data_IF_702943596793
#
_entry.id   IF_702943596793
#
_cell.length_a   1.000
_cell.length_b   1.000
_cell.length_c   1.000
_cell.angle_alpha   90.00
_cell.angle_beta   90.00
_cell.angle_gamma   90.00
#
_symmetry.space_group_name_H-M   'P 1'
#
loop_
_entity.id
_entity.type
_entity.pdbx_description
1 polymer ?
#
# COMPACT_ATOMS: atom_id res chain seq x y z
N UNK A 1 20.12 14.66 -20.73
CA UNK A 1 19.92 15.01 -22.75
C UNK A 1 20.81 13.77 -23.32
N UNK A 2 20.82 12.35 -24.43
CA UNK A 2 21.50 13.00 -25.03
C UNK A 2 22.19 13.15 -26.27
N UNK A 3 22.45 14.24 -27.15
CA UNK A 3 22.68 14.05 -28.80
C UNK A 3 23.00 13.30 -29.68
N UNK A 4 21.50 12.18 -29.78
CA UNK A 4 21.77 11.46 -31.14
C UNK A 4 21.64 11.98 -32.61
N UNK A 5 22.48 12.27 -33.21
CA UNK A 5 22.66 13.54 -34.45
C UNK A 5 21.79 15.07 -33.84
N UNK A 6 21.00 14.61 -35.09
CA UNK A 6 20.16 16.15 -34.68
C UNK A 6 19.22 16.15 -33.75
N UNK A 7 19.28 15.18 -32.90
CA UNK A 7 17.61 14.85 -32.10
C UNK A 7 18.11 14.76 -30.66
N UNK A 8 17.92 15.27 -29.46
CA UNK A 8 18.07 15.64 -28.30
C UNK A 8 16.75 14.56 -27.75
N UNK A 9 17.26 13.88 -26.51
CA UNK A 9 16.32 12.16 -26.30
C UNK A 9 16.49 12.80 -24.61
N UNK A 10 15.38 13.00 -23.66
CA UNK A 10 15.09 12.45 -22.45
C UNK A 10 15.35 11.30 -22.14
N UNK A 11 16.17 10.91 -20.94
CA UNK A 11 16.71 9.59 -20.72
C UNK A 11 15.89 9.40 -19.41
N UNK A 12 14.88 8.40 -19.21
CA UNK A 12 14.29 8.26 -18.13
C UNK A 12 14.77 6.82 -17.51
N UNK A 13 14.61 6.71 -16.15
CA UNK A 13 14.43 4.58 -15.40
C UNK A 13 13.33 4.98 -15.20
N UNK A 14 13.05 3.46 -15.48
CA UNK A 14 11.71 2.95 -14.66
C UNK A 14 12.22 1.50 -14.41
N UNK A 15 11.52 1.12 -13.44
CA UNK A 15 11.56 -0.23 -12.65
C UNK A 15 10.20 -1.31 -12.79
N UNK A 16 9.20 -0.37 -14.11
CA UNK A 16 7.96 -1.11 -13.89
C UNK A 16 7.60 -1.01 -15.61
N UNK A 17 8.27 -1.48 -16.67
CA UNK A 17 8.23 -1.08 -17.90
C UNK A 17 7.04 -1.15 -18.45
N UNK A 18 6.10 -2.24 -17.87
CA UNK A 18 4.58 -2.68 -18.42
C UNK A 18 3.75 -1.20 -18.41
N UNK A 19 4.15 -0.15 -17.44
CA UNK A 19 3.49 1.07 -17.41
C UNK A 19 4.02 2.27 -18.60
N UNK A 20 5.06 2.13 -19.44
CA UNK A 20 5.44 2.54 -20.55
C UNK A 20 4.42 3.10 -21.71
N UNK A 21 3.70 1.93 -22.05
CA UNK A 21 2.83 2.26 -23.19
C UNK A 21 1.38 3.39 -22.32
N UNK A 22 1.50 3.50 -21.28
CA UNK A 22 0.32 4.55 -20.29
C UNK A 22 0.83 5.69 -20.41
N UNK A 23 2.22 6.23 -20.58
CA UNK A 23 2.99 7.13 -20.55
C UNK A 23 2.32 8.85 -21.25
N UNK A 24 2.17 9.60 -20.48
CA UNK A 24 1.16 10.70 -20.94
C UNK A 24 1.88 12.06 -20.49
N UNK A 25 3.59 11.82 -19.81
CA UNK A 25 4.05 13.36 -19.71
C UNK A 25 5.35 12.64 -19.29
N UNK A 26 6.62 13.88 -19.34
CA UNK A 26 7.57 13.45 -18.54
C UNK A 26 7.74 13.94 -16.85
N UNK A 27 7.49 14.13 -15.95
CA UNK A 27 8.33 15.00 -14.75
C UNK A 27 9.62 15.19 -14.91
N UNK A 28 9.92 16.70 -14.52
CA UNK A 28 11.13 17.00 -13.97
C UNK A 28 11.04 18.22 -12.58
N UNK A 29 11.99 18.09 -11.92
CA UNK A 29 11.48 19.28 -10.49
C UNK A 29 12.39 20.48 -11.38
N UNK A 30 11.71 21.62 -10.89
CA UNK A 30 11.55 23.41 -11.12
C UNK A 30 13.08 23.22 -10.90
N UNK A 31 13.96 23.32 -9.93
CA UNK A 31 14.91 23.88 -9.31
C UNK A 31 16.30 22.79 -9.78
N UNK A 32 16.07 21.31 -10.41
CA UNK A 32 16.90 20.52 -10.25
C UNK A 32 17.55 21.42 -11.85
N UNK A 33 18.97 20.81 -11.90
CA UNK A 33 20.04 20.90 -12.87
C UNK A 33 19.99 19.43 -13.25
N UNK A 34 20.41 19.17 -14.49
CA UNK A 34 20.62 18.22 -14.91
C UNK A 34 22.19 18.11 -14.75
N UNK A 35 22.63 17.20 -14.26
CA UNK A 35 24.17 16.63 -13.45
C UNK A 35 24.00 15.35 -14.29
N UNK A 36 25.73 15.00 -14.61
CA UNK A 36 26.24 14.07 -15.17
C UNK A 36 27.17 13.36 -15.10
N UNK A 37 26.36 12.97 -13.91
CA UNK A 37 27.73 11.60 -13.15
C UNK A 37 26.57 10.47 -13.71
N UNK A 38 27.72 9.90 -14.86
CA UNK A 38 27.65 8.68 -15.91
C UNK A 38 28.93 8.00 -15.74
N UNK A 39 28.91 6.65 -15.58
CA UNK A 39 30.21 6.39 -15.69
C UNK A 39 30.55 5.89 -17.10
N UNK A 40 29.90 6.56 -17.78
CA UNK A 40 30.52 6.96 -19.74
C UNK A 40 30.91 7.98 -19.47
N UNK A 41 32.49 8.32 -20.41
CA UNK A 41 32.83 9.84 -20.61
C UNK A 41 31.78 10.63 -21.57
N UNK A 42 30.92 11.56 -21.00
CA UNK A 42 30.30 12.37 -21.46
C UNK A 42 30.32 14.00 -21.52
N UNK A 43 30.66 14.25 -22.78
CA UNK A 43 30.67 15.69 -22.89
C UNK A 43 29.36 16.41 -22.82
N UNK A 44 29.05 17.58 -21.32
CA UNK A 44 28.23 18.83 -21.16
C UNK A 44 28.30 19.20 -22.07
N UNK A 45 27.18 19.36 -23.20
CA UNK A 45 26.86 20.80 -23.92
C UNK A 45 26.25 21.68 -23.63
N UNK A 46 25.45 21.50 -22.68
CA UNK A 46 24.20 22.40 -21.90
C UNK A 46 24.25 22.02 -20.68
N UNK A 47 23.47 22.90 -19.82
CA UNK A 47 23.08 22.69 -18.47
C UNK A 47 21.44 23.62 -18.24
N UNK A 48 20.29 22.41 -18.22
CA UNK A 48 18.65 23.38 -18.17
C UNK A 48 18.61 23.45 -16.74
N UNK A 49 17.79 23.96 -16.50
CA UNK A 49 16.84 24.26 -15.49
C UNK A 49 15.79 23.27 -15.63
N UNK A 50 15.32 22.57 -14.91
CA UNK A 50 14.02 22.17 -14.82
C UNK A 50 12.62 22.76 -15.22
N UNK A 51 12.44 23.63 -14.86
CA UNK A 51 11.47 24.97 -14.91
C UNK A 51 11.41 25.37 -16.50
N UNK A 52 12.88 25.50 -17.41
CA UNK A 52 12.86 25.74 -18.28
C UNK A 52 12.35 24.93 -19.78
N UNK A 53 12.21 23.30 -18.94
CA UNK A 53 11.36 22.53 -19.72
C UNK A 53 10.06 22.08 -19.74
N UNK A 54 9.39 22.84 -18.57
CA UNK A 54 7.53 22.77 -18.59
C UNK A 54 7.50 23.28 -19.67
N UNK A 55 6.51 22.20 -20.45
CA UNK A 55 5.77 23.07 -21.67
C UNK A 55 6.41 22.27 -23.38
N UNK A 56 7.62 21.54 -22.62
CA UNK A 56 8.45 20.77 -23.99
C UNK A 56 7.59 19.84 -24.68
N UNK A 57 7.48 19.74 -25.86
CA UNK A 57 6.61 18.24 -26.78
C UNK A 57 7.68 17.34 -26.30
N UNK A 58 7.22 15.82 -26.37
CA UNK A 58 8.71 14.97 -26.63
C UNK A 58 7.88 13.77 -27.64
N UNK A 59 8.48 13.18 -28.42
CA UNK A 59 7.69 11.63 -29.02
C UNK A 59 8.05 10.92 -28.50
N UNK A 60 6.49 10.01 -27.96
CA UNK A 60 6.70 9.02 -27.24
C UNK A 60 7.70 7.75 -27.66
N UNK A 61 8.06 6.77 -26.96
CA UNK A 61 8.94 6.15 -27.71
C UNK A 61 8.68 4.56 -28.43
N UNK A 62 7.11 4.01 -28.33
CA UNK A 62 7.08 3.32 -28.52
C UNK A 62 5.45 3.26 -29.26
N UNK A 63 4.49 4.71 -28.89
CA UNK A 63 3.32 4.64 -29.57
C UNK A 63 3.67 6.29 -30.22
N UNK A 64 2.99 6.42 -31.18
CA UNK A 64 2.45 7.85 -32.10
C UNK A 64 2.20 8.96 -31.51
N UNK A 65 2.35 9.38 -30.44
CA UNK A 65 1.93 10.00 -29.19
C UNK A 65 3.00 11.41 -29.05
N UNK A 66 2.84 12.48 -29.10
CA UNK A 66 3.27 13.34 -28.28
C UNK A 66 3.09 13.84 -26.95
N UNK A 67 3.55 13.66 -26.16
CA UNK A 67 3.62 14.20 -24.55
C UNK A 67 4.51 15.02 -24.02
N UNK A 68 4.01 15.59 -22.91
CA UNK A 68 4.45 16.96 -22.33
C UNK A 68 5.46 17.04 -21.48
N UNK A 69 6.52 18.07 -21.25
CA UNK A 69 7.09 17.76 -20.20
C UNK A 69 6.04 18.83 -18.65
N UNK A 70 6.11 18.04 -17.68
CA UNK A 70 5.54 18.58 -16.13
C UNK A 70 6.31 19.01 -15.66
N UNK A 71 6.04 19.97 -14.49
CA UNK A 71 7.16 20.07 -13.53
C UNK A 71 6.47 19.44 -11.99
N UNK A 72 7.38 18.72 -11.29
CA UNK A 72 6.42 17.73 -10.01
C UNK A 72 7.96 17.94 -9.04
N UNK A 73 7.39 18.22 -7.88
CA UNK A 73 8.15 18.30 -6.65
C UNK A 73 8.55 16.71 -6.27
N UNK A 74 8.01 15.78 -6.80
CA UNK A 74 7.87 14.60 -6.58
C UNK A 74 9.11 13.99 -6.86
N UNK A 75 10.21 14.91 -8.22
CA UNK A 75 11.59 14.53 -8.84
C UNK A 75 12.36 14.88 -8.22
N UNK A 76 13.16 13.83 -7.65
CA UNK A 76 14.16 13.80 -7.00
C UNK A 76 15.60 13.29 -7.42
N UNK A 77 16.72 13.94 -7.00
CA UNK A 77 17.73 12.91 -7.85
C UNK A 77 18.54 12.03 -7.31
N UNK A 78 17.92 11.44 -6.13
CA UNK A 78 18.77 10.42 -5.07
C UNK A 78 18.63 8.96 -6.15
N UNK A 79 17.57 8.87 -6.78
CA UNK A 79 17.00 7.45 -7.70
C UNK A 79 16.59 7.76 -9.57
N UNK A 80 17.17 6.98 -9.85
CA UNK A 80 16.98 7.32 -11.31
C UNK A 80 18.09 8.31 -12.33
N UNK A 81 17.44 9.10 -13.14
CA UNK A 81 17.59 10.33 -14.11
C UNK A 81 17.46 11.11 -13.86
N UNK A 82 16.55 11.53 -12.82
CA UNK A 82 16.48 13.35 -12.33
C UNK A 82 14.89 13.70 -13.11
N UNK A 83 14.34 12.76 -14.13
CA UNK A 83 13.33 12.38 -15.08
C UNK A 83 12.53 11.68 -15.18
N UNK A 84 11.00 11.57 -14.29
CA UNK A 84 10.39 10.51 -14.33
C UNK A 84 9.55 10.34 -15.62
N UNK A 85 8.90 9.54 -16.27
CA UNK A 85 8.11 9.03 -17.16
C UNK A 85 6.66 9.08 -16.44
N UNK A 86 5.55 9.76 -16.63
CA UNK A 86 4.48 9.57 -15.77
C UNK A 86 3.15 9.09 -16.55
N UNK A 87 2.86 8.21 -16.00
CA UNK A 87 1.98 7.42 -16.14
C UNK A 87 0.54 7.45 -15.16
N UNK A 88 -0.49 8.34 -15.35
CA UNK A 88 -1.12 8.64 -14.42
C UNK A 88 -2.40 7.37 -14.03
N UNK A 89 -2.44 6.54 -14.36
CA UNK A 89 -3.60 5.32 -15.01
C UNK A 89 -2.38 4.61 -14.05
N UNK A 90 -1.94 4.57 -13.76
CA UNK A 90 -0.82 3.52 -12.43
C UNK A 90 -0.01 4.18 -11.33
N UNK A 91 0.11 5.13 -11.19
CA UNK A 91 1.03 5.96 -10.03
C UNK A 91 -0.11 7.22 -9.79
N UNK A 92 -0.21 7.11 -7.80
CA UNK A 92 -0.30 8.03 -7.45
C UNK A 92 -0.18 9.33 -7.31
N UNK A 93 1.72 9.54 -7.86
CA UNK A 93 2.22 10.81 -7.54
C UNK A 93 2.14 11.26 -8.77
N UNK A 94 1.68 10.50 -9.76
CA UNK A 94 1.53 10.40 -11.57
C UNK A 94 0.56 11.00 -11.72
N UNK A 95 -0.47 10.88 -11.42
CA UNK A 95 -1.80 11.30 -11.25
C UNK A 95 -1.78 12.43 -10.68
N UNK A 96 -1.41 12.77 -9.50
CA UNK A 96 -1.42 14.22 -8.48
C UNK A 96 -1.03 14.87 -10.00
N UNK A 97 0.49 14.91 -9.95
CA UNK A 97 1.10 15.72 -11.04
C UNK A 97 0.06 15.78 -12.42
N UNK A 98 0.00 14.61 -13.13
CA UNK A 98 -1.10 15.01 -14.37
C UNK A 98 -2.50 16.22 -13.70
N UNK A 99 -3.08 15.62 -12.90
CA UNK A 99 -4.31 16.20 -12.44
C UNK A 99 -3.84 17.99 -12.26
N UNK A 100 -2.78 18.16 -11.73
CA UNK A 100 -2.43 19.57 -11.35
C UNK A 100 -2.20 20.13 -12.04
N UNK A 101 -1.65 20.04 -13.81
CA UNK A 101 -1.37 20.35 -15.03
C UNK A 101 -2.62 20.78 -15.75
N UNK A 102 -3.77 20.00 -15.83
CA UNK A 102 -4.96 20.04 -16.66
C UNK A 102 -6.45 20.27 -15.96
N UNK A 103 -6.65 21.04 -14.70
CA UNK A 103 -7.13 21.56 -14.03
C UNK A 103 -8.06 22.58 -14.38
N UNK A 104 -8.73 22.42 -15.38
CA UNK A 104 -10.01 23.56 -16.05
C UNK A 104 -11.09 22.48 -15.13
N UNK A 105 -11.92 23.34 -14.63
CA UNK A 105 -12.94 23.25 -13.68
C UNK A 105 -13.67 22.57 -14.62
N UNK A 106 -13.80 21.38 -14.45
CA UNK A 106 -15.33 20.76 -15.35
C UNK A 106 -14.86 20.07 -16.41
N UNK A 107 -13.41 20.00 -16.51
CA UNK A 107 -13.03 18.84 -17.42
C UNK A 107 -12.04 17.80 -16.75
N UNK A 108 -12.16 16.40 -16.85
CA UNK A 108 -12.11 15.22 -16.75
C UNK A 108 -10.58 15.15 -17.96
N UNK A 109 -9.30 15.35 -17.31
CA UNK A 109 -8.50 15.09 -18.53
C UNK A 109 -8.22 13.67 -18.69
N UNK A 110 -7.82 12.73 -19.90
CA UNK A 110 -8.43 11.41 -20.23
C UNK A 110 -7.05 10.24 -19.53
N UNK A 111 -7.43 9.94 -18.71
CA UNK A 111 -6.26 8.83 -18.06
C UNK A 111 -6.52 7.58 -18.76
N UNK A 112 -5.36 7.21 -19.17
CA UNK A 112 -4.96 6.18 -20.05
C UNK A 112 -4.46 4.80 -18.86
N UNK A 113 -5.63 4.27 -18.92
CA UNK A 113 -5.40 2.51 -18.08
C UNK A 113 -5.49 1.34 -19.72
N UNK A 114 -4.28 1.19 -20.14
CA UNK A 114 -4.69 -0.06 -21.35
C UNK A 114 -4.26 -1.48 -20.21
N UNK A 115 -4.84 -1.49 -19.01
CA UNK A 115 -4.73 -2.63 -18.56
C UNK A 115 -6.30 -3.45 -18.05
N UNK A 116 -6.53 -4.20 -18.34
CA UNK A 116 -7.76 -4.74 -17.64
C UNK A 116 -7.96 -5.31 -16.46
N UNK A 117 -8.89 -5.62 -15.93
CA UNK A 117 -8.80 -6.28 -14.45
C UNK A 117 -8.56 -7.41 -14.38
N UNK A 118 -8.06 -8.14 -14.86
CA UNK A 118 -7.32 -9.34 -15.12
C UNK A 118 -5.99 -9.11 -15.29
N UNK A 119 -5.06 -7.73 -14.97
CA UNK A 119 -3.80 -7.37 -14.95
C UNK A 119 -3.34 -8.15 -16.86
N UNK A 120 -3.80 -7.77 -17.69
CA UNK A 120 -3.42 -8.00 -18.76
C UNK A 120 -3.52 -6.85 -19.86
N UNK A 121 -2.73 -6.87 -20.85
CA UNK A 121 -2.87 -5.76 -21.84
C UNK A 121 -4.06 -5.48 -22.64
N UNK A 122 -4.40 -4.51 -22.76
CA UNK A 122 -5.61 -4.14 -24.05
C UNK A 122 -5.21 -3.67 -25.04
N UNK A 123 -5.67 -3.75 -26.09
CA UNK A 123 -5.66 -2.85 -27.27
C UNK A 123 -5.13 -1.45 -27.66
N UNK A 124 -5.37 -1.05 -26.49
CA UNK A 124 -4.71 0.51 -26.50
C UNK A 124 -3.44 0.26 -26.09
N UNK A 125 -2.89 -0.70 -25.43
CA UNK A 125 -1.22 -0.80 -25.47
C UNK A 125 -0.39 -1.04 -26.78
N UNK A 126 -1.03 -1.47 -27.88
CA UNK A 126 -0.65 -1.64 -28.76
C UNK A 126 -0.97 -3.30 -29.57
N UNK A 127 -1.32 -3.90 -30.62
CA UNK A 127 -1.55 -4.90 -30.81
C UNK A 127 -0.40 -6.03 -30.51
N UNK A 128 1.12 -5.72 -30.53
CA UNK A 128 1.96 -6.46 -30.29
C UNK A 128 1.52 -6.87 -28.49
N UNK A 129 0.95 -6.01 -27.61
CA UNK A 129 0.70 -5.82 -26.30
C UNK A 129 -0.71 -6.79 -25.99
N UNK A 130 -1.15 -6.35 -26.89
CA UNK A 130 -2.40 -7.16 -26.15
C UNK A 130 -3.35 -8.42 -25.76
N UNK A 131 -4.19 -8.76 -24.78
CA UNK A 131 -3.91 -9.89 -23.90
C UNK A 131 -3.22 -10.35 -23.22
N UNK A 132 -1.33 -9.84 -23.04
CA UNK A 132 -0.76 -10.21 -22.12
C UNK A 132 -0.73 -9.65 -21.42
N UNK A 133 -0.13 -10.82 -20.34
CA UNK A 133 0.05 -10.25 -18.69
C UNK A 133 1.53 -9.46 -18.36
N UNK A 134 0.34 -8.10 -17.41
CA UNK A 134 1.88 -7.39 -17.39
C UNK A 134 2.97 -7.86 -16.73
N UNK A 135 2.81 -8.80 -15.71
CA UNK A 135 3.65 -9.99 -15.11
C UNK A 135 4.18 -10.42 -15.75
N UNK A 136 5.28 -10.20 -16.53
CA UNK A 136 6.08 -11.75 -17.43
C UNK A 136 6.35 -11.50 -18.87
N UNK A 137 5.24 -11.99 -19.52
CA UNK A 137 5.62 -11.65 -20.94
C UNK A 137 5.01 -10.31 -21.10
N UNK A 138 4.41 -9.58 -20.50
CA UNK A 138 4.27 -7.79 -21.16
C UNK A 138 5.74 -6.94 -20.99
N UNK A 139 6.10 -7.51 -19.80
CA UNK A 139 7.53 -6.67 -19.36
C UNK A 139 8.69 -7.49 -20.55
N UNK A 140 8.30 -8.66 -20.63
CA UNK A 140 9.66 -8.63 -21.97
C UNK A 140 9.37 -8.40 -23.28
N UNK A 141 7.71 -8.50 -23.85
CA UNK A 141 7.44 -7.52 -24.88
C UNK A 141 8.05 -6.79 -24.88
N UNK A 142 7.49 -5.42 -24.16
CA UNK A 142 8.25 -4.09 -23.79
C UNK A 142 9.77 -3.86 -24.10
N UNK A 143 10.65 -4.44 -22.96
CA UNK A 143 11.72 -4.55 -23.51
C UNK A 143 11.86 -4.84 -24.88
N UNK A 144 11.70 -6.25 -25.61
CA UNK A 144 11.92 -6.32 -26.55
C UNK A 144 11.67 -5.27 -27.89
N UNK A 145 10.55 -4.57 -27.57
CA UNK A 145 10.23 -3.46 -28.32
C UNK A 145 10.90 -1.95 -28.19
N UNK A 146 11.20 -1.83 -27.21
CA UNK A 146 12.34 -0.77 -26.28
C UNK A 146 13.67 -0.94 -27.34
N UNK A 147 13.72 -2.15 -27.63
CA UNK A 147 15.56 -2.53 -28.02
C UNK A 147 15.33 -2.71 -29.55
N UNK A 148 14.26 -2.98 -30.33
CA UNK A 148 14.16 -2.85 -31.51
C UNK A 148 13.98 -1.10 -32.29
N UNK A 149 13.06 -0.80 -31.02
CA UNK A 149 13.30 0.75 -31.49
C UNK A 149 14.36 1.70 -31.27
N UNK A 150 15.64 1.15 -30.68
CA UNK A 150 16.35 1.84 -30.17
C UNK A 150 16.60 2.72 -29.01
N UNK A 151 15.29 2.60 -28.49
CA UNK A 151 15.37 3.36 -27.20
C UNK A 151 15.41 2.96 -25.75
N UNK A 152 15.93 1.68 -25.85
CA UNK A 152 16.82 0.78 -25.07
C UNK A 152 18.02 1.39 -24.46
N UNK A 153 18.39 2.04 -23.67
CA UNK A 153 19.88 2.16 -22.99
C UNK A 153 20.93 1.62 -22.38
N UNK A 154 19.85 0.44 -21.72
CA UNK A 154 21.07 -0.35 -20.44
C UNK A 154 19.24 -1.25 -19.32
N UNK A 155 20.09 -2.31 -19.38
CA UNK A 155 18.73 -3.66 -18.37
C UNK A 155 19.18 -3.35 -17.54
N UNK A 156 18.93 -3.46 -16.11
CA UNK A 156 19.56 -3.45 -14.68
C UNK A 156 18.75 -5.25 -14.12
N UNK A 157 19.05 -6.11 -13.97
CA UNK A 157 18.34 -7.24 -13.39
C UNK A 157 18.67 -7.54 -12.04
N UNK A 158 17.94 -6.99 -11.30
CA UNK A 158 18.29 -7.18 -9.62
C UNK A 158 18.12 -8.26 -9.13
N UNK A 159 19.01 -8.67 -8.67
CA UNK A 159 18.94 -10.44 -8.06
C UNK A 159 17.39 -10.53 -7.51
N UNK A 160 17.06 -11.84 -7.07
CA UNK A 160 15.72 -12.07 -5.95
C UNK A 160 15.92 -12.42 -4.90
N UNK A 161 15.98 -11.11 -4.42
CA UNK A 161 16.20 -11.08 -3.22
C UNK A 161 15.64 -9.70 -2.24
N UNK A 162 15.31 -9.04 -2.79
CA UNK A 162 14.39 -7.90 -2.30
C UNK A 162 13.12 -7.32 -3.51
N UNK A 163 11.91 -8.02 -2.79
CA UNK A 163 10.77 -7.59 -3.43
C UNK A 163 10.34 -6.37 -2.71
N UNK A 164 10.40 -4.91 -3.07
CA UNK A 164 10.06 -3.39 -2.34
C UNK A 164 8.98 -3.80 -2.62
N UNK A 165 7.94 -3.47 -0.65
CA UNK A 165 6.71 -3.29 -0.94
C UNK A 165 6.39 -2.34 -1.36
N UNK A 166 4.86 -2.74 -2.37
CA UNK A 166 3.72 -1.63 -2.93
C UNK A 166 3.88 -0.75 -2.26
N UNK A 167 3.93 0.83 -2.51
CA UNK A 167 3.54 2.10 -1.98
C UNK A 167 2.23 2.07 -1.48
N UNK A 168 2.15 2.70 -0.17
CA UNK A 168 1.24 2.67 0.27
C UNK A 168 0.08 3.45 -0.28
N UNK A 169 -0.60 3.90 -0.34
CA UNK A 169 -2.16 4.48 -0.91
C UNK A 169 -2.36 5.90 -0.32
N UNK A 170 -2.08 6.99 -0.47
CA UNK A 170 -2.33 7.83 0.56
C UNK A 170 -4.00 8.95 -0.18
N UNK A 171 -4.90 8.67 0.60
CA UNK A 171 -6.60 9.48 0.41
C UNK A 171 -6.20 10.68 0.95
N UNK A 172 -6.05 11.81 -0.78
CA UNK A 172 -6.52 13.43 -0.92
C UNK A 172 -7.89 13.24 -0.72
N UNK A 173 -8.02 14.83 -0.06
CA UNK A 173 -9.86 14.81 -0.34
C UNK A 173 -10.08 15.68 -1.30
N UNK A 174 -11.54 15.35 -1.69
CA UNK A 174 -12.74 16.15 -2.55
C UNK A 174 -13.30 17.32 -2.84
N UNK A 175 -12.61 18.15 -3.58
CA UNK A 175 -13.33 19.77 -3.60
C UNK A 175 -14.99 19.39 -3.91
N UNK A 176 -15.51 20.61 -3.37
CA UNK A 176 -17.07 21.27 -2.89
C UNK A 176 -18.06 20.99 -3.44
N UNK A 177 -18.25 21.09 -4.83
CA UNK A 177 -18.80 21.76 -5.55
C UNK A 177 -20.22 20.60 -6.50
N UNK A 178 -19.53 19.59 -6.26
CA UNK A 178 -20.72 18.29 -6.58
C UNK A 178 -21.43 17.75 -5.51
N UNK A 179 -20.23 17.82 -3.77
CA UNK A 179 -21.10 17.36 -2.76
C UNK A 179 -22.62 18.00 -2.04
N UNK A 180 -23.03 19.00 -3.14
CA UNK A 180 -24.19 19.00 -2.07
C UNK A 180 -25.51 18.51 -2.52
N UNK A 181 -25.75 17.61 -3.57
CA UNK A 181 -26.73 16.57 -3.73
C UNK A 181 -26.42 15.31 -3.51
N UNK A 182 -25.41 14.85 -3.61
CA UNK A 182 -24.86 13.50 -2.37
C UNK A 182 -24.77 14.01 -0.87
N UNK A 183 -24.77 15.17 -0.39
CA UNK A 183 -24.57 15.39 0.97
C UNK A 183 -26.39 14.86 1.54
N UNK A 184 -27.08 15.76 0.93
CA UNK A 184 -28.62 15.23 1.85
C UNK A 184 -29.31 13.88 1.10
N UNK A 185 -28.63 12.67 0.31
CA UNK A 185 -28.91 11.82 0.22
C UNK A 185 -28.59 10.73 1.18
N UNK A 186 -27.12 10.73 1.05
CA UNK A 186 -26.60 9.88 2.22
C UNK A 186 -27.05 10.20 3.42
N UNK A 187 -27.62 11.39 4.17
CA UNK A 187 -28.17 11.53 5.54
C UNK A 187 -29.36 10.62 5.56
N UNK A 188 -30.08 10.50 4.30
CA UNK A 188 -31.52 9.97 4.42
C UNK A 188 -31.31 8.63 4.47
N UNK A 189 -29.97 7.53 3.41
CA UNK A 189 -29.97 6.51 3.55
C UNK A 189 -29.12 5.96 4.94
N UNK A 190 -28.17 6.62 5.38
CA UNK A 190 -27.29 6.69 6.49
C UNK A 190 -28.18 6.30 8.09
N UNK A 191 -29.59 7.31 7.86
CA UNK A 191 -29.76 7.45 9.09
C UNK A 191 -30.60 6.03 9.17
N UNK A 192 -31.02 5.28 8.72
CA UNK A 192 -31.77 3.73 8.20
C UNK A 192 -30.60 2.54 8.72
N UNK A 193 -29.62 2.74 8.50
CA UNK A 193 -28.09 1.98 8.37
C UNK A 193 -27.73 1.72 8.89
N UNK A 194 -28.25 0.26 10.14
CA UNK A 194 -27.52 0.15 11.53
C UNK A 194 -26.24 -1.26 10.30
N UNK A 195 -25.75 -1.45 10.63
CA UNK A 195 -24.34 -2.29 9.71
C UNK A 195 -25.16 -3.72 9.35
N UNK A 196 -26.39 -4.17 10.06
CA UNK A 196 -26.80 -5.47 9.99
C UNK A 196 -27.79 -5.16 8.08
N UNK A 197 -27.86 -4.37 7.71
CA UNK A 197 -28.79 -3.66 6.69
C UNK A 197 -28.09 -3.89 5.30
N UNK A 198 -26.53 -3.83 5.44
CA UNK A 198 -26.00 -3.96 4.20
C UNK A 198 -26.28 -5.06 3.19
N UNK A 199 -26.55 -6.55 3.55
CA UNK A 199 -26.99 -7.02 2.45
C UNK A 199 -28.33 -6.71 1.87
N UNK A 200 -29.88 -6.39 2.84
CA UNK A 200 -30.37 -6.22 2.60
C UNK A 200 -30.89 -4.74 1.03
N UNK A 201 -29.97 -3.38 1.78
CA UNK A 201 -29.67 -2.66 0.60
C UNK A 201 -29.25 -2.82 -0.84
N UNK A 202 -28.22 -3.81 -0.73
CA UNK A 202 -28.17 -4.74 -2.33
C UNK A 202 -29.07 -5.34 -3.18
N UNK A 203 -30.25 -5.94 -2.67
CA UNK A 203 -31.76 -5.88 -3.12
C UNK A 203 -32.30 -5.25 -3.61
N UNK A 204 -32.61 -4.23 -3.13
CA UNK A 204 -33.18 -3.20 -3.29
C UNK A 204 -32.94 -1.82 -4.60
N UNK A 205 -34.18 -2.09 -5.57
CA UNK A 205 -33.84 -1.37 -6.71
C UNK A 205 -34.06 0.51 -6.35
N UNK A 206 -32.88 0.51 -7.47
CA UNK A 206 -32.97 2.39 -7.75
C UNK A 206 -33.95 3.53 -6.84
N UNK A 207 -35.57 2.81 -7.42
CA UNK A 207 -36.72 3.48 -7.36
C UNK A 207 -36.68 3.64 -5.56
N UNK A 208 -36.67 2.28 -4.99
CA UNK A 208 -36.89 2.05 -3.39
C UNK A 208 -35.96 2.60 -2.88
N UNK A 209 -34.59 2.86 -3.23
CA UNK A 209 -33.85 3.28 -2.79
C UNK A 209 -33.77 5.03 -2.68
N UNK A 210 -34.48 5.69 -3.42
CA UNK A 210 -34.79 7.17 -3.57
C UNK A 210 -35.90 7.68 -2.81
N UNK A 211 -35.77 8.49 -2.05
CA UNK A 211 -37.08 9.59 -1.16
C UNK A 211 -38.15 9.82 -2.40
N UNK A 212 -38.99 9.75 -1.65
CA UNK A 212 -40.01 9.58 -2.26
C UNK A 212 -40.33 11.00 -3.44
N UNK A 213 -40.32 11.99 -3.61
CA UNK A 213 -39.91 13.18 -4.28
C UNK A 213 -38.80 12.80 -5.70
N UNK A 214 -38.13 12.16 -5.27
CA UNK A 214 -37.45 11.82 -6.83
C UNK A 214 -37.38 10.18 -7.27
N UNK A 215 -38.54 9.58 -7.08
CA UNK A 215 -38.88 8.04 -7.28
C UNK A 215 -39.49 8.06 -8.43
N UNK A 216 -39.78 9.06 -9.22
CA UNK A 216 -40.31 9.01 -10.47
C UNK A 216 -38.71 9.45 -11.95
N UNK A 217 -37.81 9.90 -10.79
CA UNK A 217 -36.88 10.19 -11.41
C UNK A 217 -35.65 8.77 -11.64
N UNK A 218 -36.12 7.36 -11.15
CA UNK A 218 -35.14 6.54 -10.11
C UNK A 218 -34.45 6.03 -11.94
N UNK A 219 -34.95 6.64 -13.37
CA UNK A 219 -33.89 5.87 -14.50
C UNK A 219 -33.16 7.07 -15.12
N UNK A 220 -32.30 8.02 -13.97
CA UNK A 220 -31.84 8.72 -13.98
C UNK A 220 -30.38 8.55 -13.17
N UNK A 221 -30.95 7.77 -12.65
CA UNK A 221 -29.83 7.21 -11.13
C UNK A 221 -29.54 6.15 -11.54
N UNK A 222 -28.26 5.89 -10.97
CA UNK A 222 -27.69 4.42 -11.34
C UNK A 222 -27.16 4.22 -9.72
N UNK A 223 -27.05 3.12 -9.07
CA UNK A 223 -26.76 2.88 -8.08
C UNK A 223 -25.31 2.46 -7.83
N UNK A 224 -24.43 3.46 -6.93
CA UNK A 224 -23.22 2.30 -6.07
C UNK A 224 -23.03 1.25 -5.95
N UNK A 225 -22.43 0.46 -6.31
CA UNK A 225 -22.12 -0.70 -5.61
C UNK A 225 -21.00 -0.85 -4.61
N UNK A 226 -20.34 0.05 -4.64
CA UNK A 226 -18.93 0.68 -3.75
C UNK A 226 -19.61 0.56 -2.07
N UNK A 227 -19.00 -0.44 -1.43
CA UNK A 227 -19.03 -0.44 -0.12
C UNK A 227 -17.77 0.67 1.02
N UNK A 228 -18.82 1.25 1.99
CA UNK A 228 -18.18 2.24 2.66
C UNK A 228 -17.18 1.18 3.69
N UNK A 229 -16.41 1.34 4.57
CA UNK A 229 -15.85 0.14 5.39
C UNK A 229 -17.05 0.23 6.60
N UNK A 230 -17.32 -0.95 7.37
CA UNK A 230 -17.92 -0.95 8.64
C UNK A 230 -17.27 0.01 9.33
N UNK A 231 -18.64 1.20 9.98
CA UNK A 231 -18.11 2.01 11.05
C UNK A 231 -19.63 2.00 12.39
N UNK A 232 -19.04 1.72 13.01
CA UNK A 232 -20.12 1.54 14.29
C UNK A 232 -20.29 2.95 14.63
N UNK A 233 -21.67 2.89 14.29
CA UNK A 233 -22.91 4.51 15.02
C UNK A 233 -22.51 4.63 16.54
N UNK A 234 -21.52 4.98 16.95
CA UNK A 234 -21.55 5.44 18.57
C UNK A 234 -20.35 7.45 18.88
N UNK A 235 -21.73 8.08 18.96
CA UNK A 235 -21.17 8.93 19.36
C UNK A 235 -20.77 9.29 20.67
N UNK A 236 -19.52 9.22 20.72
CA UNK A 236 -18.99 8.84 22.18
C UNK A 236 -17.70 9.71 21.84
N UNK A 237 -17.03 10.49 22.60
CA UNK A 237 -15.47 10.89 22.65
C UNK A 237 -14.90 10.10 23.52
N UNK A 238 -14.15 9.27 23.46
CA UNK A 238 -13.45 7.94 24.75
C UNK A 238 -12.35 8.61 24.91
N UNK A 239 -12.56 8.08 26.45
CA UNK A 239 -10.97 8.91 27.59
C UNK A 239 -9.84 7.82 26.86
N UNK A 240 -9.53 6.90 26.03
CA UNK A 240 -8.96 6.62 25.67
C UNK A 240 -8.69 4.98 24.40
N UNK A 241 -7.98 5.26 23.29
CA UNK A 241 -8.11 4.33 22.14
C UNK A 241 -6.44 3.44 22.32
N UNK A 242 -6.71 2.29 22.41
CA UNK A 242 -5.58 1.46 22.26
C UNK A 242 -5.67 0.29 21.46
N UNK A 243 -4.21 0.39 20.59
CA UNK A 243 -4.77 -0.31 20.00
C UNK A 243 -3.02 -0.87 19.49
N UNK A 244 -2.32 -1.45 17.91
CA UNK A 244 -1.15 -1.73 17.65
C UNK A 244 -0.71 -0.57 16.96
N UNK A 245 0.39 -0.43 17.00
CA UNK A 245 1.03 0.38 15.98
C UNK A 245 0.68 0.58 14.69
N UNK A 246 0.36 -0.30 14.03
CA UNK A 246 -0.15 -0.50 12.50
C UNK A 246 -1.71 0.58 12.13
N UNK A 247 -2.21 0.62 13.97
CA UNK A 247 -3.37 1.54 13.75
C UNK A 247 -3.74 2.86 13.36
N UNK A 248 -2.46 3.44 13.41
CA UNK A 248 -2.15 4.69 13.10
C UNK A 248 -2.53 5.32 11.85
N UNK A 249 -2.47 4.61 10.73
CA UNK A 249 -2.24 4.69 9.25
C UNK A 249 -3.96 3.79 8.65
N UNK A 250 -4.74 2.98 9.61
CA UNK A 250 -6.04 2.56 9.61
C UNK A 250 -6.90 2.73 11.07
N UNK A 251 -7.25 2.31 12.18
CA UNK A 251 -8.33 2.72 12.68
C UNK A 251 -7.96 3.96 13.38
N UNK A 252 -7.23 4.72 13.79
CA UNK A 252 -7.06 5.56 14.30
C UNK A 252 -7.10 7.19 13.41
N UNK A 253 -6.49 6.94 12.03
CA UNK A 253 -6.99 7.73 11.53
C UNK A 253 -8.36 8.14 10.27
N UNK A 254 -8.79 7.09 10.30
CA UNK A 254 -10.30 7.25 10.06
C UNK A 254 -10.90 7.66 11.08
N UNK A 255 -11.26 6.93 11.80
CA UNK A 255 -11.77 7.27 13.14
C UNK A 255 -11.90 8.58 13.20
N UNK A 256 -10.41 9.34 13.31
CA UNK A 256 -10.27 10.96 13.38
C UNK A 256 -11.08 11.76 12.39
N UNK A 257 -10.56 11.52 10.81
CA UNK A 257 -11.18 12.22 9.67
C UNK A 257 -13.05 12.31 9.88
N UNK A 258 -13.40 10.97 10.02
CA UNK A 258 -15.03 10.82 10.38
C UNK A 258 -15.22 11.61 11.23
N UNK A 259 -14.53 11.39 12.75
CA UNK A 259 -15.70 12.51 13.68
C UNK A 259 -15.33 13.62 13.67
N UNK A 260 -13.97 14.15 12.99
CA UNK A 260 -13.95 15.57 12.93
C UNK A 260 -14.69 15.89 11.59
N UNK A 261 -15.05 15.54 10.55
CA UNK A 261 -15.97 15.77 9.37
C UNK A 261 -17.28 15.98 10.01
N UNK A 262 -17.70 15.32 10.63
CA UNK A 262 -18.82 14.97 11.30
C UNK A 262 -19.44 15.93 12.52
N UNK A 263 -18.45 16.24 13.55
CA UNK A 263 -18.51 16.87 14.78
C UNK A 263 -17.81 17.37 14.63
N UNK A 264 -16.48 17.89 14.58
CA UNK A 264 -15.56 18.88 14.63
C UNK A 264 -14.64 18.60 16.07
N UNK A 265 -14.59 17.14 16.23
CA UNK A 265 -14.39 16.76 17.29
C UNK A 265 -13.16 15.45 17.30
N UNK A 266 -12.11 15.46 17.83
CA UNK A 266 -11.73 13.71 17.90
C UNK A 266 -12.51 13.06 18.90
N UNK A 267 -12.53 11.86 18.02
CA UNK A 267 -13.20 10.29 18.47
C UNK A 267 -12.66 9.66 20.26
N UNK A 268 -11.42 10.64 20.66
CA UNK A 268 -10.33 9.64 21.47
C UNK A 268 -9.65 11.23 22.12
N UNK A 269 -9.58 10.96 23.22
CA UNK A 269 -8.98 11.94 24.21
C UNK A 269 -7.33 11.81 24.52
N UNK A 270 -7.29 10.27 24.32
CA UNK A 270 -6.01 10.02 24.39
C UNK A 270 -5.67 8.69 23.43
N UNK A 271 -4.25 8.19 22.67
CA UNK A 271 -4.09 6.72 21.97
C UNK A 271 -2.71 6.60 22.86
N UNK A 272 -2.83 5.28 23.20
CA UNK A 272 -2.07 4.23 23.25
C UNK A 272 -1.92 3.50 22.57
N UNK A 273 -0.39 3.38 21.70
CA UNK A 273 -0.16 2.16 20.76
C UNK A 273 0.87 1.29 21.77
N UNK A 274 0.42 -0.25 21.08
CA UNK A 274 1.64 -0.90 21.85
C UNK A 274 2.20 -1.72 20.70
N UNK A 275 3.40 -2.45 20.79
CA UNK A 275 4.08 -3.12 19.77
C UNK A 275 3.77 -4.08 19.36
N UNK A 276 4.16 -5.12 18.16
CA UNK A 276 3.59 -6.11 17.72
C UNK A 276 4.31 -7.47 18.96
N UNK A 277 3.29 -8.29 18.96
CA UNK A 277 4.07 -9.75 19.18
C UNK A 277 4.52 -10.43 18.66
N UNK A 278 6.02 -10.90 18.50
CA UNK A 278 6.81 -11.72 17.39
C UNK A 278 6.77 -13.17 18.66
N UNK A 279 7.48 -13.78 17.65
CA UNK A 279 8.31 -15.25 18.58
C UNK A 279 9.41 -15.22 19.20
N UNK A 280 10.02 -16.38 20.38
CA UNK A 280 11.39 -15.78 20.86
C UNK A 280 12.72 -15.53 20.17
N UNK A 281 12.09 -15.95 18.75
CA UNK A 281 13.40 -15.16 17.59
C UNK A 281 13.72 -14.24 17.19
N UNK A 282 12.10 -13.29 17.41
CA UNK A 282 11.58 -11.56 17.14
C UNK A 282 11.21 -11.95 15.30
N UNK A 283 10.98 -13.35 14.96
CA UNK A 283 10.37 -13.20 13.83
C UNK A 283 8.78 -12.51 13.96
N UNK A 284 8.18 -12.16 13.22
CA UNK A 284 6.63 -12.37 12.73
C UNK A 284 6.01 -13.15 12.83
N UNK A 285 4.82 -13.43 13.73
CA UNK A 285 3.89 -14.62 13.71
C UNK A 285 3.14 -14.93 12.25
N UNK A 286 3.06 -16.04 11.72
CA UNK A 286 2.52 -15.92 10.27
C UNK A 286 1.43 -17.08 10.12
N UNK A 287 0.10 -17.86 9.60
CA UNK A 287 -0.39 -18.72 9.59
C UNK A 287 0.25 -19.48 8.80
N UNK A 288 1.33 -19.01 8.11
CA UNK A 288 2.32 -19.75 6.98
C UNK A 288 3.37 -20.34 7.70
N UNK A 289 3.68 -19.59 8.41
CA UNK A 289 4.89 -20.13 9.28
C UNK A 289 4.72 -20.84 10.56
N UNK A 290 5.52 -22.10 10.72
CA UNK A 290 5.16 -23.49 12.09
C UNK A 290 5.21 -22.58 13.61
N UNK A 291 5.51 -21.36 13.59
CA UNK A 291 5.55 -20.89 14.22
C UNK A 291 4.24 -19.84 15.18
N UNK A 292 3.00 -20.03 14.94
CA UNK A 292 2.09 -19.55 15.44
C UNK A 292 1.85 -19.90 16.77
N UNK A 293 1.75 -18.96 18.33
CA UNK A 293 1.23 -18.78 19.10
C UNK A 293 -0.27 -18.32 19.24
N UNK A 294 -1.05 -19.26 19.58
CA UNK A 294 -2.48 -19.01 19.67
C UNK A 294 -2.80 -18.65 21.70
N UNK A 295 -2.84 -17.41 22.31
CA UNK A 295 -3.44 -17.49 23.28
C UNK A 295 -3.66 -18.68 24.27
N UNK A 296 -4.85 -19.51 23.19
CA UNK A 296 -5.46 -21.01 23.94
C UNK A 296 -4.01 -21.88 24.44
N UNK A 297 -3.37 -21.74 23.43
CA UNK A 297 -2.16 -22.91 23.58
C UNK A 297 -1.03 -23.01 25.13
N UNK A 298 -1.28 -21.76 25.54
CA UNK A 298 -0.50 -21.81 26.70
C UNK A 298 -1.50 -21.63 28.10
N UNK A 299 -2.98 -20.99 27.92
CA UNK A 299 -4.10 -21.41 28.59
C UNK A 299 -4.52 -22.78 29.12
N UNK A 300 -4.88 -23.64 28.05
CA UNK A 300 -5.11 -25.05 28.16
C UNK A 300 -4.08 -25.80 28.05
N UNK A 301 -2.91 -25.35 27.47
CA UNK A 301 -2.00 -26.51 27.33
C UNK A 301 -1.49 -27.09 26.58
N UNK A 302 -0.84 -27.18 25.73
CA UNK A 302 -1.09 -27.90 24.55
C UNK A 302 0.95 -28.95 24.34
N UNK A 303 0.66 -29.30 23.28
CA UNK A 303 1.97 -29.44 22.44
C UNK A 303 2.68 -28.82 21.15
N UNK A 304 3.24 -27.98 21.26
CA UNK A 304 4.30 -27.51 20.42
C UNK A 304 5.34 -27.73 19.54
N UNK A 305 5.13 -27.57 18.17
CA UNK A 305 6.04 -28.11 17.41
C UNK A 305 7.57 -27.30 17.55
N UNK A 306 8.33 -27.90 17.88
CA UNK A 306 9.95 -27.14 18.28
C UNK A 306 10.71 -27.21 17.25
N UNK A 307 10.74 -26.01 15.92
CA UNK A 307 11.86 -26.20 14.96
C UNK A 307 13.56 -26.73 15.96
N UNK A 308 13.98 -28.39 15.04
CA UNK A 308 15.49 -28.41 15.77
C UNK A 308 16.17 -27.36 14.83
N UNK A 309 16.81 -26.73 15.46
CA UNK A 309 18.22 -26.34 15.14
C UNK A 309 19.57 -26.85 15.83
N UNK A 310 20.45 -27.32 15.14
CA UNK A 310 21.38 -27.91 15.65
C UNK A 310 22.23 -26.67 16.19
N UNK A 311 22.62 -27.07 17.44
CA UNK A 311 23.53 -25.77 18.10
C UNK A 311 24.73 -26.50 17.28
N UNK A 312 25.36 -25.65 16.33
CA UNK A 312 26.66 -25.63 15.51
C UNK A 312 26.92 -25.14 14.54
N UNK A 313 25.89 -23.77 14.17
CA UNK A 313 26.47 -23.32 13.11
C UNK A 313 26.18 -21.39 13.16
N UNK A 314 27.02 -20.73 13.83
CA UNK A 314 27.30 -19.47 13.49
C UNK A 314 27.81 -19.26 12.18
N UNK A 315 26.38 -18.97 11.35
CA UNK A 315 26.51 -18.09 10.06
C UNK A 315 24.82 -17.64 10.19
N UNK A 316 25.00 -16.42 9.79
CA UNK A 316 23.89 -15.46 9.26
C UNK A 316 23.39 -16.67 8.24
N UNK A 317 22.14 -16.98 8.30
CA UNK A 317 22.03 -17.64 7.26
C UNK A 317 20.41 -17.15 6.17
N UNK A 318 21.19 -16.94 5.31
CA UNK A 318 19.90 -15.98 4.13
C UNK A 318 19.05 -17.38 4.05
N UNK A 319 17.65 -16.32 3.47
CA UNK A 319 16.04 -16.94 3.69
C UNK A 319 16.47 -18.41 2.90
N UNK A 320 15.59 -19.45 3.90
CA UNK A 320 15.55 -20.72 3.30
C UNK A 320 13.88 -20.48 2.85
N UNK A 321 14.08 -20.62 0.85
CA UNK A 321 12.74 -20.87 0.44
C UNK A 321 12.40 -22.16 0.06
N UNK A 322 12.13 -23.13 1.21
CA UNK A 322 11.97 -24.13 0.86
C UNK A 322 11.22 -24.67 1.99
N UNK A 323 9.22 -24.61 1.65
CA UNK A 323 8.56 -25.41 2.62
C UNK A 323 8.51 -27.16 3.06
N UNK A 324 9.11 -27.45 2.13
CA UNK A 324 9.43 -29.11 2.03
C UNK A 324 10.53 -29.48 2.97
N UNK A 325 11.33 -28.95 3.39
CA UNK A 325 12.49 -29.59 4.54
C UNK A 325 12.00 -29.37 6.27
N UNK A 326 11.16 -30.22 5.81
CA UNK A 326 10.38 -29.99 7.25
C UNK A 326 11.61 -31.25 7.98
N UNK A 327 12.32 -30.55 8.84
CA UNK A 327 13.37 -31.02 10.06
C UNK A 327 12.33 -31.76 10.54
N UNK A 328 12.62 -32.82 11.32
CA UNK A 328 11.80 -33.63 12.67
C UNK A 328 11.78 -32.60 13.47
N UNK A 329 10.57 -32.13 14.31
CA UNK A 329 10.11 -31.41 15.13
C UNK A 329 10.17 -31.80 16.49
N UNK A 330 11.38 -31.48 17.45
CA UNK A 330 10.97 -32.25 18.70
C UNK A 330 9.97 -31.26 19.32
N UNK A 331 9.20 -31.98 19.70
CA UNK A 331 8.16 -31.58 20.34
C UNK A 331 8.33 -31.39 22.02
N UNK A 332 8.02 -29.65 21.98
CA UNK A 332 7.73 -29.15 23.53
C UNK A 332 6.29 -29.23 24.59
N UNK A 333 6.37 -30.29 25.56
CA UNK A 333 5.02 -30.22 26.33
C UNK A 333 5.05 -28.89 26.61
N UNK A 334 4.02 -28.01 26.63
CA UNK A 334 3.72 -26.46 27.08
C UNK A 334 2.51 -26.81 28.51
N UNK A 335 2.83 -27.23 29.67
CA UNK A 335 1.83 -27.23 30.46
C UNK A 335 0.44 -25.88 30.47
N UNK A 336 -0.49 -26.36 31.24
CA UNK A 336 -2.09 -25.41 30.71
C UNK A 336 -1.61 -24.48 32.24
N UNK A 337 -0.68 -23.17 32.10
CA UNK A 337 -0.62 -21.97 32.64
C UNK A 337 -2.09 -21.56 32.98
N UNK A 338 -2.93 -21.20 32.38
CA UNK A 338 -3.96 -20.81 32.62
C UNK A 338 -4.04 -18.83 32.21
N UNK A 339 -5.04 -18.39 32.33
CA UNK A 339 -5.03 -16.75 31.83
C UNK A 339 -4.60 -16.26 32.41
N UNK A 340 -4.40 -16.09 34.45
CA UNK A 340 -3.96 -15.05 34.74
C UNK A 340 -2.29 -15.57 34.87
N UNK A 341 -1.73 -16.34 34.15
CA UNK A 341 -0.34 -16.59 33.99
C UNK A 341 0.16 -15.23 32.42
N UNK A 342 -1.18 -15.55 31.33
CA UNK A 342 -0.60 -14.69 30.29
C UNK A 342 -0.67 -13.30 31.00
N UNK A 343 -2.14 -12.85 31.37
CA UNK A 343 -2.38 -11.62 31.65
C UNK A 343 -1.25 -10.88 32.59
N UNK A 344 -0.27 -11.61 33.24
CA UNK A 344 0.16 -11.02 33.96
C UNK A 344 2.30 -11.36 33.12
N UNK A 345 2.27 -11.67 32.46
CA UNK A 345 3.27 -11.61 31.19
C UNK A 345 2.86 -10.10 30.54
N UNK A 346 1.64 -10.61 29.88
CA UNK A 346 1.24 -8.71 29.18
C UNK A 346 1.17 -7.21 30.21
N UNK A 347 0.99 -7.31 31.28
CA UNK A 347 1.17 -6.27 32.31
C UNK A 347 2.71 -6.38 32.69
N UNK A 348 3.62 -7.17 32.71
CA UNK A 348 5.40 -7.12 32.95
C UNK A 348 5.99 -6.56 31.85
N UNK A 349 5.15 -7.28 30.86
CA UNK A 349 6.48 -6.41 29.69
C UNK A 349 6.33 -5.16 29.20
N UNK A 350 7.20 -4.47 28.56
CA UNK A 350 7.34 -2.53 28.16
C UNK A 350 6.62 -3.26 27.06
N UNK A 351 5.14 -2.49 26.28
CA UNK A 351 4.46 -2.69 25.40
C UNK A 351 4.58 -1.88 24.54
N UNK A 352 5.79 -0.78 24.78
CA UNK A 352 5.87 0.31 23.71
C UNK A 352 6.41 -0.24 22.65
N UNK A 353 7.56 -0.96 22.50
CA UNK A 353 8.09 -1.91 21.89
C UNK A 353 7.50 -3.39 21.29
N UNK A 354 8.12 -3.72 20.54
CA UNK A 354 8.32 -5.39 20.01
C UNK A 354 7.84 -6.21 21.19
N UNK A 355 7.40 -7.24 21.34
CA UNK A 355 7.12 -7.60 22.62
C UNK A 355 7.24 -9.67 21.81
N UNK A 356 8.19 -9.83 22.88
CA UNK A 356 8.43 -12.08 22.25
C UNK A 356 7.60 -12.44 23.44
N UNK A 357 6.66 -13.57 23.08
CA UNK A 357 6.19 -14.78 23.21
C UNK A 357 6.88 -16.23 22.78
N UNK A 358 7.04 -17.02 24.25
CA UNK A 358 7.08 -18.75 23.82
C UNK A 358 7.04 -19.03 25.25
N UNK A 359 7.41 -20.36 25.05
CA UNK A 359 7.51 -21.58 25.76
C UNK A 359 8.44 -21.05 27.43
N UNK A 360 9.09 -20.19 27.16
CA UNK A 360 10.56 -20.58 28.34
C UNK A 360 9.99 -18.43 29.05
N UNK A 361 9.30 -17.84 28.09
CA UNK A 361 8.54 -16.34 28.54
C UNK A 361 7.44 -16.60 29.64
N UNK A 362 7.09 -17.84 29.03
CA UNK A 362 5.59 -17.89 30.05
C UNK A 362 5.96 -18.69 31.25
N UNK A 363 7.03 -20.03 31.09
CA UNK A 363 7.46 -20.33 31.70
C UNK A 363 7.97 -19.52 33.15
N UNK A 364 8.39 -18.52 33.12
CA UNK A 364 9.23 -17.30 33.98
C UNK A 364 8.29 -16.77 34.53
N UNK A 365 7.13 -16.54 33.80
CA UNK A 365 5.95 -15.30 34.28
C UNK A 365 4.96 -16.04 35.32
N UNK A 366 5.05 -17.76 34.75
CA UNK A 366 4.20 -18.76 35.79
C UNK A 366 5.62 -18.65 37.38
N UNK A 367 6.33 -18.89 37.15
CA UNK A 367 7.41 -18.89 38.39
C UNK A 367 7.58 -17.89 39.19
N UNK A 368 7.49 -16.88 38.82
CA UNK A 368 7.00 -15.13 39.04
C UNK A 368 5.76 -15.23 39.86
N UNK A 369 4.90 -15.66 39.26
CA UNK A 369 3.20 -15.53 39.71
C UNK A 369 3.23 -16.45 40.67
N UNK A 370 3.79 -17.31 41.02
CA UNK A 370 3.01 -18.78 41.77
C UNK A 370 4.57 -18.19 42.96
N UNK A 371 5.53 -17.38 43.43
CA UNK A 371 6.01 -16.95 44.25
C UNK A 371 5.39 -15.71 45.07
N UNK A 372 4.83 -14.98 44.20
CA UNK A 372 3.75 -13.70 44.80
C UNK A 372 2.16 -14.78 45.27
N UNK A 373 1.91 -15.83 44.73
CA UNK A 373 0.91 -16.18 45.28
C UNK A 373 0.87 -17.20 46.59
N UNK A 374 2.29 -17.84 46.29
CA UNK A 374 2.88 -18.30 47.75
C UNK A 374 2.87 -17.49 49.44
N UNK A 375 3.40 -16.44 48.45
CA UNK A 375 4.22 -15.45 49.41
C UNK A 375 2.35 -14.69 49.96
N UNK A 376 1.46 -14.01 49.24
CA UNK A 376 -0.11 -13.97 49.71
C UNK A 376 -0.71 -14.98 50.39
N UNK A 377 -0.43 -16.60 50.35
CA UNK A 377 -0.95 -17.18 51.11
C UNK A 377 -0.68 -17.63 52.60
N UNK A 378 1.10 -17.02 52.76
CA UNK A 378 1.66 -16.85 54.41
C UNK A 378 1.10 -15.81 54.75
#
# INVERSE_FOLDING_TARGET
>A
MKKVGNHLSAVVWTTTPWTIPANQALCVNAELKGDSETEIELEVLDTLKGASLKGVHFAHPLVNREAVVLVGEHVTTDVGTGVVHTAPGHGQDDYFAWMAHHTTPGEHPVILCPVNDEGCFTSDAGQELDGLCVLGEGNTAIIGLLKHSGNLLSIMVCSPGRASRAPEESAGGLSADGAAMIGAFLVSVLGDCRSQYLPYLRDLSVRELLPKPLQDQADQYKKGMDTLDPYENGLVCADVYLEGSDQHRGWFQSSLLTSLARQGIAPYKKVITHGFTSDERGSKMSKSLVNRIVPNDFISGCTMPVPIFNKGSKKKSKGVNDPKKVMKANQIKVPAYGADVLRFWVVTTDYTGDVSIGPAVVSKASEVLRKLRNTARF
#
